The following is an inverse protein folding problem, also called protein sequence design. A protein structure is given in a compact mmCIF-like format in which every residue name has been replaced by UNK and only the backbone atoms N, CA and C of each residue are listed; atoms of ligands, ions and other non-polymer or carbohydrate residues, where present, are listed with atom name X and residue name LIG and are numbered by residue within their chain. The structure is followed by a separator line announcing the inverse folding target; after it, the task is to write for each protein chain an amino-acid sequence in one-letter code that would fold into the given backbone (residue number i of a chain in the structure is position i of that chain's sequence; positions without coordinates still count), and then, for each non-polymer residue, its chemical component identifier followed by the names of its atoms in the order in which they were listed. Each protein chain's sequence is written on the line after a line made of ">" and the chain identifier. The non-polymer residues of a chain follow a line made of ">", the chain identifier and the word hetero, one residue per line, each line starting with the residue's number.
data_IF_776614732132
#
_entry.id   IF_776614732132
#
_cell.length_a   1.000
_cell.length_b   1.000
_cell.length_c   1.000
_cell.angle_alpha   90.00
_cell.angle_beta   90.00
_cell.angle_gamma   90.00
#
_symmetry.space_group_name_H-M   'P 1'
#
loop_
_entity.id
_entity.type
_entity.pdbx_description
1 polymer ?
#
# COMPACT_ATOMS: atom_id res chain seq x y z
N UNK A 1 -7.75 11.22 -9.04
CA UNK A 1 -6.89 9.99 -9.11
C UNK A 1 -6.04 10.07 -7.70
N UNK A 2 -6.10 8.68 -7.64
CA UNK A 2 -5.71 8.37 -6.46
C UNK A 2 -3.84 8.71 -6.12
N UNK A 3 -3.36 9.37 -5.56
CA UNK A 3 -2.25 9.48 -5.23
C UNK A 3 -1.27 7.79 -4.90
N UNK A 4 -2.27 7.19 -4.21
CA UNK A 4 -1.60 5.96 -4.26
C UNK A 4 -1.42 4.89 -5.27
N UNK A 5 -1.51 5.00 -6.56
CA UNK A 5 -1.79 4.77 -7.66
C UNK A 5 0.30 4.47 -7.77
N UNK A 6 0.57 6.12 -8.23
CA UNK A 6 2.32 6.51 -8.36
C UNK A 6 3.00 5.83 -7.39
N UNK A 7 2.35 5.72 -5.91
CA UNK A 7 3.63 5.26 -5.42
C UNK A 7 3.50 3.59 -5.19
N UNK A 8 2.43 2.66 -5.49
CA UNK A 8 2.82 1.26 -5.99
C UNK A 8 3.44 1.17 -7.48
N UNK A 9 3.37 1.92 -8.29
CA UNK A 9 4.41 1.99 -9.52
C UNK A 9 5.19 1.78 -9.42
N UNK A 10 6.06 2.84 -8.25
CA UNK A 10 7.06 3.31 -7.98
C UNK A 10 7.61 2.52 -6.98
N UNK A 11 7.05 1.55 -6.78
CA UNK A 11 7.32 0.34 -6.10
C UNK A 11 7.45 -0.89 -6.10
N UNK A 12 7.82 -0.71 -7.51
CA UNK A 12 7.70 -1.90 -8.32
C UNK A 12 6.14 -2.97 -8.44
N UNK A 13 5.22 -2.40 -7.59
CA UNK A 13 4.02 -2.96 -7.66
C UNK A 13 2.87 -3.17 -8.67
N UNK A 14 2.19 -4.04 -8.66
CA UNK A 14 1.22 -4.07 -9.51
C UNK A 14 -0.24 -3.82 -9.04
N UNK A 15 -0.88 -3.01 -9.61
CA UNK A 15 -2.73 -3.05 -9.85
C UNK A 15 -3.05 -3.95 -10.26
N UNK A 16 -3.76 -4.70 -9.71
CA UNK A 16 -4.75 -5.77 -9.97
C UNK A 16 -6.45 -5.40 -10.04
N UNK A 17 -6.70 -4.21 -8.97
CA UNK A 17 -7.70 -3.66 -8.96
C UNK A 17 -7.97 -2.25 -8.45
N UNK A 18 -9.05 -1.28 -9.13
CA UNK A 18 -9.05 -0.22 -9.10
C UNK A 18 -10.68 0.26 -8.78
N UNK A 19 -11.10 1.21 -7.89
CA UNK A 19 -12.35 2.06 -7.89
C UNK A 19 -12.03 3.22 -6.88
N UNK A 20 -13.34 3.87 -7.02
CA UNK A 20 -13.45 4.99 -6.60
C UNK A 20 -13.13 4.92 -4.95
N UNK A 21 -13.66 3.79 -4.58
CA UNK A 21 -13.03 4.11 -3.11
C UNK A 21 -12.37 2.92 -2.38
N UNK A 22 -11.66 1.91 -3.68
CA UNK A 22 -10.80 0.61 -3.46
C UNK A 22 -9.94 0.52 -4.44
N UNK A 23 -8.79 -0.16 -3.95
CA UNK A 23 -7.48 -0.32 -4.56
C UNK A 23 -6.80 -1.57 -3.89
N UNK A 24 -6.58 -2.67 -4.88
CA UNK A 24 -6.28 -3.79 -5.06
C UNK A 24 -4.24 -3.54 -5.72
N UNK A 25 -3.45 -3.85 -5.03
CA UNK A 25 -2.08 -4.34 -5.83
C UNK A 25 -1.80 -5.41 -5.16
N UNK A 26 -0.58 -6.05 -6.17
CA UNK A 26 0.16 -6.59 -5.61
C UNK A 26 2.31 -6.88 -5.77
N UNK A 27 2.76 -7.10 -4.75
CA UNK A 27 4.22 -7.32 -4.58
C UNK A 27 4.87 -8.68 -5.02
N UNK A 28 5.87 -8.36 -6.04
CA UNK A 28 6.21 -9.63 -6.03
C UNK A 28 7.87 -9.60 -5.79
N UNK A 29 8.18 -10.15 -4.45
CA UNK A 29 9.97 -10.12 -4.46
C UNK A 29 10.58 -11.01 -5.23
N UNK A 30 11.38 -10.18 -6.58
CA UNK A 30 11.99 -11.10 -7.43
C UNK A 30 13.19 -12.11 -6.80
N UNK A 31 13.47 -11.57 -6.03
CA UNK A 31 14.62 -12.93 -4.95
C UNK A 31 14.22 -13.87 -4.58
N UNK A 32 12.66 -13.19 -3.39
CA UNK A 32 12.34 -14.58 -2.73
C UNK A 32 11.22 -15.48 -3.42
N UNK A 33 10.43 -14.94 -4.72
CA UNK A 33 9.34 -15.49 -5.22
C UNK A 33 8.10 -15.72 -4.43
N UNK A 34 7.84 -14.71 -3.48
CA UNK A 34 6.65 -14.61 -2.76
C UNK A 34 6.12 -13.52 -3.51
N UNK A 35 4.36 -13.63 -3.31
CA UNK A 35 3.85 -12.76 -4.06
C UNK A 35 3.31 -11.78 -2.49
N UNK A 36 2.79 -10.22 -2.40
CA UNK A 36 2.19 -10.24 -1.28
C UNK A 36 1.04 -8.82 -1.83
N UNK A 37 -0.24 -9.24 -1.33
CA UNK A 37 -1.44 -7.97 -1.79
C UNK A 37 -1.16 -7.35 -0.53
N UNK A 38 -1.63 -5.95 -1.14
CA UNK A 38 -1.95 -4.64 -0.98
C UNK A 38 -3.35 -4.25 -1.47
N UNK A 39 -4.30 -4.22 0.13
CA UNK A 39 -5.23 -3.33 -0.31
C UNK A 39 -5.23 -2.02 0.58
N UNK A 40 -5.47 -0.98 -0.42
CA UNK A 40 -5.93 0.19 0.23
C UNK A 40 -7.37 0.92 0.16
N UNK A 41 -8.05 0.78 1.42
CA UNK A 41 -9.51 1.36 0.96
C UNK A 41 -9.82 2.45 1.65
N UNK A 42 -10.58 3.49 1.04
CA UNK A 42 -10.58 4.69 1.97
C UNK A 42 -11.84 4.60 2.64
N UNK A 43 -11.98 5.10 3.52
CA UNK A 43 -13.47 5.23 4.41
C UNK A 43 -13.34 7.01 4.58
N UNK A 44 -14.57 7.16 3.90
CA UNK A 44 -14.94 8.70 3.58
C UNK A 44 -15.97 9.31 4.77
N UNK A 45 -16.02 8.23 6.17
CA UNK A 45 -16.89 8.78 7.15
C UNK A 45 -15.78 9.52 8.16
N UNK A 46 -14.69 8.67 7.90
CA UNK A 46 -13.19 9.32 8.96
C UNK A 46 -12.64 9.53 8.22
N UNK A 47 -12.68 9.58 6.75
CA UNK A 47 -11.77 10.38 5.85
C UNK A 47 -10.27 9.93 6.00
N UNK A 48 -10.06 8.51 6.44
CA UNK A 48 -8.81 7.64 6.48
C UNK A 48 -8.77 6.60 5.33
N UNK A 49 -7.56 6.30 5.49
CA UNK A 49 -7.28 5.68 4.39
C UNK A 49 -6.77 3.88 5.21
N UNK A 50 -7.55 3.14 5.09
CA UNK A 50 -6.97 1.51 5.77
C UNK A 50 -6.30 0.94 4.46
N UNK A 51 -5.16 0.62 4.99
CA UNK A 51 -3.92 -0.50 4.77
C UNK A 51 -3.84 -1.35 5.25
N UNK A 52 -4.38 -2.87 4.31
CA UNK A 52 -3.88 -4.43 4.76
C UNK A 52 -2.91 -4.89 3.72
N UNK A 53 -1.92 -5.55 4.18
CA UNK A 53 -0.88 -6.06 3.71
C UNK A 53 -1.04 -7.57 4.03
N UNK A 54 -0.91 -8.43 2.79
CA UNK A 54 -1.15 -9.73 3.08
C UNK A 54 -0.08 -11.18 2.51
N UNK A 55 0.75 -11.86 3.04
CA UNK A 55 1.44 -12.74 2.15
C UNK A 55 0.56 -13.99 1.44
N UNK A 56 0.61 -14.19 0.29
CA UNK A 56 0.11 -15.45 -0.28
C UNK A 56 0.74 -16.62 0.18
N UNK A 57 1.89 -16.58 0.84
CA UNK A 57 2.75 -17.86 1.05
C UNK A 57 2.34 -17.67 2.70
N UNK A 58 1.72 -18.29 3.72
CA UNK A 58 1.81 -18.17 4.75
C UNK A 58 3.35 -18.36 5.81
N UNK A 59 4.03 -18.19 5.11
CA UNK A 59 5.62 -17.78 6.35
C UNK A 59 5.22 -16.53 7.30
N UNK A 60 6.09 -16.83 8.15
CA UNK A 60 6.85 -15.45 9.04
C UNK A 60 7.37 -14.90 8.25
N UNK A 61 6.82 -13.57 7.93
CA UNK A 61 7.38 -12.59 6.53
C UNK A 61 8.87 -11.87 7.12
N UNK A 62 9.39 -12.55 8.30
CA UNK A 62 10.71 -11.71 8.60
C UNK A 62 10.22 -10.14 8.73
N UNK A 63 9.20 -9.56 9.10
CA UNK A 63 8.92 -8.38 9.12
C UNK A 63 8.88 -7.79 7.47
N UNK A 64 9.08 -8.33 6.79
CA UNK A 64 8.80 -7.66 5.12
C UNK A 64 7.57 -6.47 5.21
N UNK A 65 6.80 -7.32 5.32
CA UNK A 65 5.06 -7.04 5.18
C UNK A 65 4.84 -6.13 5.73
N UNK A 66 5.42 -5.97 7.46
CA UNK A 66 5.28 -4.86 8.11
C UNK A 66 6.39 -3.42 7.67
N UNK A 67 7.62 -3.77 7.08
CA UNK A 67 8.22 -2.66 6.60
C UNK A 67 7.81 -1.84 5.24
N UNK A 68 7.30 -2.66 4.32
CA UNK A 68 6.67 -2.07 3.23
C UNK A 68 5.21 -1.41 3.51
N UNK A 69 4.46 -1.46 4.80
CA UNK A 69 3.21 -0.97 5.31
C UNK A 69 3.64 0.47 6.19
N UNK A 70 4.74 0.37 6.75
CA UNK A 70 5.26 1.41 7.20
C UNK A 70 5.99 2.23 6.04
N UNK A 71 7.01 1.78 4.99
CA UNK A 71 7.16 2.32 3.52
C UNK A 71 6.09 3.38 2.66
N UNK A 72 4.74 3.06 2.69
CA UNK A 72 3.37 3.06 2.25
C UNK A 72 3.06 4.72 3.07
N UNK A 73 2.95 4.02 4.29
CA UNK A 73 2.51 5.53 5.37
C UNK A 73 3.61 6.09 5.60
N UNK A 74 5.26 6.25 5.04
CA UNK A 74 5.92 7.43 4.95
C UNK A 74 5.94 7.86 4.03
N UNK A 75 5.04 7.29 2.63
CA UNK A 75 5.51 7.86 1.10
C UNK A 75 3.69 8.65 1.21
N UNK A 76 2.70 8.62 2.03
CA UNK A 76 1.62 8.75 2.13
C UNK A 76 1.07 10.14 2.73
N UNK A 77 1.97 10.02 3.65
CA UNK A 77 1.77 10.88 4.45
C UNK A 77 2.93 11.33 4.47
N UNK A 78 4.06 12.70 3.44
CA UNK A 78 4.34 13.49 3.83
C UNK A 78 3.81 14.44 4.57
N UNK A 79 5.82 14.85 5.64
CA UNK A 79 5.12 16.01 6.66
C UNK A 79 4.86 17.39 5.86
N UNK A 80 3.97 17.44 4.72
CA UNK A 80 3.72 18.77 4.19
C UNK A 80 2.45 18.43 3.52
N UNK A 81 1.43 18.07 3.67
CA UNK A 81 -0.05 19.02 3.10
C UNK A 81 -0.09 19.56 4.12
N UNK A 82 0.59 21.23 4.00
CA UNK A 82 0.52 22.62 4.46
C UNK A 82 -0.77 22.93 5.29
N UNK A 83 -0.63 22.46 6.66
CA UNK A 83 -1.33 23.43 7.69
C UNK A 83 -0.95 24.84 7.55
N UNK A 84 -1.14 25.45 6.69
CA UNK A 84 -1.16 27.05 6.83
C UNK A 84 -2.61 27.38 8.75
N UNK A 85 -1.90 27.45 9.21
CA UNK A 85 -3.05 27.75 10.78
C UNK A 85 -2.04 29.25 11.07
#
# INVERSE_FOLDING_TARGET
>A
PWALQDVILEMDGKIEEVDDHFLHATFRNKLLRFVDDVACRLDDETNSIHIRSASRFGYSDFGVNRKRVEEFRERLCPEDTSCKG
#
